data_IF_002129301082
#
_entry.id   IF_002129301082
#
_cell.length_a   1.000
_cell.length_b   1.000
_cell.length_c   1.000
_cell.angle_alpha   90.00
_cell.angle_beta   90.00
_cell.angle_gamma   90.00
#
_symmetry.space_group_name_H-M   'P 1'
#
loop_
_entity.id
_entity.type
_entity.pdbx_description
1 polymer ?
#
# COMPACT_ATOMS: atom_id res chain seq x y z
N UNK A 1 -1.59 12.66 8.19
CA UNK A 1 -2.12 10.59 8.17
C UNK A 1 -1.43 10.23 9.31
N UNK A 2 -1.89 8.71 9.84
CA UNK A 2 -0.85 8.35 10.80
C UNK A 2 -1.34 6.73 10.68
N UNK A 3 -0.11 6.99 10.89
CA UNK A 3 0.75 5.01 10.38
C UNK A 3 1.19 4.77 11.51
N UNK A 4 0.73 2.65 11.56
CA UNK A 4 0.59 1.78 12.38
C UNK A 4 1.49 1.03 12.01
N UNK A 5 1.64 0.02 13.02
CA UNK A 5 1.94 -1.52 12.61
C UNK A 5 1.26 -1.77 12.01
N UNK A 6 -0.28 -2.09 12.10
CA UNK A 6 -1.37 -2.44 11.79
C UNK A 6 -2.54 -1.65 10.60
N UNK A 7 -2.50 -0.70 10.42
CA UNK A 7 -3.37 -0.06 9.65
C UNK A 7 -2.44 1.54 9.22
N UNK A 8 -2.87 1.84 8.11
CA UNK A 8 -3.11 3.93 7.93
C UNK A 8 -4.10 4.29 7.98
N UNK A 9 -4.39 5.30 8.45
CA UNK A 9 -5.55 5.90 8.63
C UNK A 9 -5.32 7.59 8.26
N UNK A 10 -6.23 8.16 7.36
CA UNK A 10 -6.28 8.93 6.96
C UNK A 10 -7.09 9.58 7.33
N UNK A 11 -7.59 11.20 7.54
CA UNK A 11 -8.27 12.10 8.23
C UNK A 11 -8.62 13.61 6.97
N UNK A 12 -9.40 13.72 7.42
CA UNK A 12 -9.62 15.25 6.29
C UNK A 12 -8.73 15.62 6.28
N UNK A 13 -8.56 16.38 4.73
CA UNK A 13 -6.99 17.21 4.57
C UNK A 13 -6.98 17.29 2.73
N UNK A 14 -6.02 18.34 2.58
CA UNK A 14 -6.08 18.92 1.06
C UNK A 14 -5.13 18.13 0.07
N UNK A 15 -4.19 18.34 -0.47
CA UNK A 15 -3.59 17.69 -1.85
C UNK A 15 -2.36 17.04 -0.95
N UNK A 16 -1.94 17.57 0.19
CA UNK A 16 -0.44 16.64 0.90
C UNK A 16 -1.13 15.72 0.96
N UNK A 17 -2.63 15.29 1.86
CA UNK A 17 -3.33 13.89 2.12
C UNK A 17 -3.00 13.54 1.11
N UNK A 18 -3.85 13.70 0.18
CA UNK A 18 -4.48 13.26 -1.00
C UNK A 18 -3.05 12.68 -1.77
N UNK A 19 -2.35 13.05 -1.89
CA UNK A 19 -1.15 12.66 -2.01
C UNK A 19 -0.15 11.53 -1.92
N UNK A 20 -0.27 11.68 -0.20
CA UNK A 20 0.15 10.55 0.47
C UNK A 20 -1.12 9.54 0.32
N UNK A 21 -2.29 9.67 0.45
CA UNK A 21 -3.01 8.75 0.48
C UNK A 21 -3.01 7.54 -0.88
N UNK A 22 -2.85 8.51 -2.00
CA UNK A 22 -2.66 7.38 -3.09
C UNK A 22 -1.20 6.96 -2.73
N UNK A 23 0.11 7.17 -2.37
CA UNK A 23 0.87 6.79 -2.49
C UNK A 23 1.43 5.38 -1.49
N UNK A 24 0.72 5.26 -0.41
CA UNK A 24 0.23 4.25 0.59
C UNK A 24 -0.58 3.13 -0.17
N UNK A 25 -2.14 3.66 -0.93
CA UNK A 25 -3.06 2.63 -1.45
C UNK A 25 -2.22 2.11 -2.65
N UNK A 26 -1.36 2.84 -3.42
CA UNK A 26 -0.04 1.94 -4.47
C UNK A 26 0.70 1.44 -3.50
N UNK A 27 1.26 1.41 -2.97
CA UNK A 27 2.54 0.25 -1.91
C UNK A 27 1.88 -0.90 -1.30
N UNK A 28 0.23 -0.67 -1.54
CA UNK A 28 -0.85 -2.07 -1.00
C UNK A 28 -1.06 -2.45 -2.05
N UNK A 29 -0.87 -1.71 -3.08
CA UNK A 29 -1.51 -2.46 -4.69
C UNK A 29 -0.06 -3.44 -5.00
N UNK A 30 0.80 -2.79 -4.99
CA UNK A 30 1.96 -3.71 -5.33
C UNK A 30 3.27 -4.30 -4.58
N UNK A 31 1.74 -4.73 -3.22
CA UNK A 31 2.46 -5.66 -2.26
C UNK A 31 3.60 -5.38 -1.27
N UNK A 32 3.91 -4.58 -1.19
CA UNK A 32 4.81 -4.22 -0.40
C UNK A 32 4.54 -3.99 0.81
N UNK A 33 3.09 -3.89 0.96
CA UNK A 33 2.64 -3.88 2.73
C UNK A 33 1.24 -4.55 1.79
N UNK A 34 0.44 -5.39 3.30
CA UNK A 34 -0.80 -5.63 3.43
C UNK A 34 -1.97 -5.28 4.38
N UNK A 35 -1.73 -4.07 4.93
CA UNK A 35 -2.11 -3.25 6.09
C UNK A 35 -3.20 -2.67 5.04
N UNK A 36 -4.32 -2.32 5.59
CA UNK A 36 -5.29 -1.20 5.20
C UNK A 36 -5.69 -0.12 5.21
N UNK A 37 -5.83 0.44 4.54
CA UNK A 37 -6.50 2.49 4.44
C UNK A 37 -7.49 2.49 4.76
N UNK A 38 -7.84 2.96 6.07
CA UNK A 38 -8.50 3.53 6.63
C UNK A 38 -9.08 5.09 6.33
N UNK A 39 -10.06 5.63 5.91
CA UNK A 39 -10.63 6.53 5.30
C UNK A 39 -11.78 7.21 6.53
N UNK A 40 -11.73 7.60 7.20
CA UNK A 40 -13.04 8.50 8.10
C UNK A 40 -13.52 9.60 7.12
N UNK A 41 -14.46 9.20 6.70
CA UNK A 41 -15.25 10.08 5.69
C UNK A 41 -16.86 10.87 6.39
N UNK A 42 -15.65 12.10 6.97
CA UNK A 42 -16.69 13.01 8.13
C UNK A 42 -17.44 13.92 6.98
N UNK A 43 -19.18 13.77 7.16
CA UNK A 43 -20.24 14.52 6.65
C UNK A 43 -19.78 14.20 4.52
N UNK A 44 -19.10 13.22 4.19
CA UNK A 44 -19.31 12.54 2.70
C UNK A 44 -18.11 13.56 2.53
N UNK A 45 -16.82 14.30 2.72
CA UNK A 45 -15.75 14.81 2.28
C UNK A 45 -15.30 13.95 0.96
N UNK A 46 -14.83 12.45 1.31
CA UNK A 46 -14.64 11.72 0.30
C UNK A 46 -15.32 10.72 -0.71
N UNK A 47 -16.64 11.13 -0.68
CA UNK A 47 -17.85 10.44 -1.54
C UNK A 47 -17.70 10.42 -3.12
N UNK A 48 -16.93 11.71 -3.35
CA UNK A 48 -16.62 12.27 -5.17
C UNK A 48 -15.23 11.26 -5.17
N UNK A 49 -14.33 11.15 -4.49
CA UNK A 49 -12.97 10.15 -4.27
C UNK A 49 -13.38 8.97 -4.31
N UNK A 50 -14.14 8.64 -3.68
CA UNK A 50 -14.47 6.75 -3.62
C UNK A 50 -15.07 6.25 -4.67
N UNK A 51 -16.24 7.34 -4.98
CA UNK A 51 -16.95 7.29 -6.81
C UNK A 51 -16.17 7.48 -8.09
N UNK A 52 -15.01 8.17 -7.80
CA UNK A 52 -14.13 8.01 -8.93
C UNK A 52 -13.10 6.52 -8.94
N UNK A 53 -12.62 5.99 -7.72
CA UNK A 53 -11.89 4.63 -7.58
C UNK A 53 -12.81 3.64 -7.91
N UNK A 54 -14.42 4.45 -7.43
CA UNK A 54 -15.49 2.72 -7.86
C UNK A 54 -15.52 2.76 -9.93
N UNK A 55 -15.79 4.26 -10.41
CA UNK A 55 -15.41 3.96 -11.80
C UNK A 55 -14.08 3.75 -12.28
N UNK A 56 -13.08 3.70 -11.88
CA UNK A 56 -11.77 3.29 -12.10
C UNK A 56 -11.54 1.85 -12.23
N UNK A 57 -11.96 0.91 -10.81
CA UNK A 57 -12.45 -0.29 -10.91
C UNK A 57 -13.14 -0.86 -12.40
N UNK A 58 -14.75 -0.11 -12.05
CA UNK A 58 -15.60 -0.37 -13.54
C UNK A 58 -15.15 -0.22 -14.95
N UNK A 59 -14.05 0.34 -15.12
CA UNK A 59 -13.38 1.02 -16.69
C UNK A 59 -12.09 -0.15 -16.31
N UNK A 60 -12.14 -1.05 -15.18
CA UNK A 60 -10.78 -1.83 -15.55
C UNK A 60 -9.30 -1.50 -14.96
N UNK A 61 -9.12 0.07 -14.70
CA UNK A 61 -7.93 0.51 -14.96
C UNK A 61 -7.47 0.24 -13.29
N UNK A 62 -8.19 -0.47 -12.59
CA UNK A 62 -7.83 -0.74 -10.86
C UNK A 62 -8.83 -1.88 -10.82
N UNK A 63 -7.86 -3.49 -10.56
CA UNK A 63 -8.59 -4.73 -9.73
C UNK A 63 -9.60 -4.33 -9.08
N UNK A 64 -10.59 -5.31 -8.87
CA UNK A 64 -11.58 -5.75 -8.02
C UNK A 64 -10.68 -5.48 -6.20
N UNK A 65 -9.32 -6.30 -6.40
CA UNK A 65 -8.95 -6.31 -4.90
C UNK A 65 -8.62 -5.89 -4.50
N UNK A 66 -7.56 -4.63 -5.41
CA UNK A 66 -7.06 -3.40 -5.37
C UNK A 66 -8.05 -2.39 -4.24
N UNK A 67 -9.42 -2.23 -5.00
CA UNK A 67 -10.51 -1.34 -4.41
C UNK A 67 -10.72 -1.83 -2.76
N UNK A 68 -10.75 -3.19 -2.02
CA UNK A 68 -10.94 -3.48 -0.92
C UNK A 68 -9.80 -3.06 -0.27
N UNK A 69 -8.25 -2.43 -0.46
CA UNK A 69 -7.19 -1.89 0.09
C UNK A 69 -8.19 -0.65 0.74
N UNK A 70 -9.04 0.07 0.29
CA UNK A 70 -9.47 1.39 1.44
C UNK A 70 -10.61 1.08 2.39
N UNK A 71 -10.99 1.02 3.03
CA UNK A 71 -11.88 0.64 4.45
C UNK A 71 -12.42 2.26 4.68
N UNK A 72 -13.28 2.90 4.02
CA UNK A 72 -14.30 3.84 4.81
C UNK A 72 -15.45 3.85 5.62
N UNK A 73 -15.43 4.50 6.76
CA UNK A 73 -16.82 4.93 7.60
C UNK A 73 -16.88 6.62 7.76
N UNK A 74 -18.16 6.56 8.38
CA UNK A 74 -18.31 8.00 8.74
C UNK A 74 -17.95 8.48 10.19
N UNK A 75 -17.96 7.30 10.82
CA UNK A 75 -17.41 7.78 12.53
C UNK A 75 -16.47 6.85 12.74
N UNK A 76 -14.97 7.24 13.63
CA UNK A 76 -14.02 6.34 14.10
C UNK A 76 -14.17 5.10 14.46
N UNK A 77 -15.24 4.99 15.34
CA UNK A 77 -15.99 3.43 15.75
C UNK A 77 -16.00 2.48 14.92
N UNK A 78 -16.60 3.35 13.41
CA UNK A 78 -17.61 2.31 12.76
C UNK A 78 -16.08 1.92 12.15
N UNK A 79 -14.96 3.01 11.81
CA UNK A 79 -13.85 2.88 11.13
C UNK A 79 -12.97 1.79 11.40
N UNK A 80 -12.93 1.85 12.90
CA UNK A 80 -12.12 0.74 13.76
C UNK A 80 -12.47 -0.58 14.03
N UNK A 81 -14.15 -1.08 14.27
CA UNK A 81 -14.62 -2.25 14.29
C UNK A 81 -14.18 -3.17 12.10
N UNK A 82 -14.30 -2.03 11.43
CA UNK A 82 -14.19 -2.48 10.16
C UNK A 82 -12.84 -3.09 9.85
N UNK A 83 -11.96 -1.88 10.14
CA UNK A 83 -10.38 -2.48 10.04
C UNK A 83 -9.90 -3.42 11.00
N UNK A 84 -10.77 -4.22 12.05
CA UNK A 84 -10.63 -5.13 12.88
C UNK A 84 -10.53 -6.35 12.20
N UNK A 85 -11.84 -6.17 11.28
CA UNK A 85 -12.55 -7.62 10.27
C UNK A 85 -11.65 -7.24 8.96
N UNK A 86 -10.34 -6.66 8.96
CA UNK A 86 -10.28 -6.62 7.66
C UNK A 86 -9.45 -7.81 7.10
N UNK A 87 -9.62 -8.18 6.37
CA UNK A 87 -9.15 -9.78 5.73
C UNK A 87 -8.13 -9.11 4.04
N UNK A 88 -7.05 -9.25 3.92
CA UNK A 88 -6.36 -8.84 2.92
C UNK A 88 -7.13 -9.77 1.59
N UNK A 89 -7.43 -9.23 0.71
CA UNK A 89 -8.11 -9.82 -0.70
C UNK A 89 -6.58 -9.78 -1.29
N UNK A 90 -6.18 -11.15 -1.39
CA UNK A 90 -5.30 -11.55 -2.46
C UNK A 90 -5.40 -11.55 -3.81
N UNK A 91 -5.11 -11.00 -4.86
CA UNK A 91 -5.55 -11.19 -6.25
C UNK A 91 -4.52 -11.95 -6.70
N UNK A 92 -4.26 -12.80 -7.55
CA UNK A 92 -3.16 -13.63 -8.17
C UNK A 92 -2.48 -12.71 -9.57
N UNK A 93 -2.96 -10.87 -9.51
CA UNK A 93 -2.13 -10.20 -10.22
C UNK A 93 -0.98 -9.63 -9.31
N UNK A 94 -1.37 -9.85 -7.86
CA UNK A 94 0.38 -8.77 -7.27
C UNK A 94 1.18 -9.27 -8.08
N UNK A 95 1.94 -8.15 -8.88
CA UNK A 95 3.67 -8.64 -9.29
C UNK A 95 4.27 -8.57 -7.51
N UNK A 96 4.48 -9.75 -6.99
CA UNK A 96 5.30 -10.25 -6.50
C UNK A 96 6.82 -9.59 -6.92
N UNK A 97 7.31 -8.84 -6.28
CA UNK A 97 8.54 -7.61 -6.82
C UNK A 97 9.28 -8.64 -6.06
N UNK A 98 9.83 -9.67 -6.20
CA UNK A 98 11.01 -10.07 -5.38
C UNK A 98 11.94 -9.42 -5.59
N UNK A 99 12.97 -8.45 -4.99
CA UNK A 99 14.06 -8.22 -5.04
C UNK A 99 15.32 -9.06 -4.71
N UNK A 100 15.32 -10.09 -5.58
CA UNK A 100 16.29 -10.98 -5.23
C UNK A 100 17.46 -9.90 -5.40
N UNK A 101 18.68 -9.40 -4.49
CA UNK A 101 19.50 -8.92 -4.75
C UNK A 101 21.03 -10.12 -5.06
N UNK A 102 21.37 -9.79 -6.52
CA UNK A 102 22.11 -10.75 -6.59
C UNK A 102 22.85 -10.05 -6.25
N UNK A 103 23.58 -10.83 -5.01
CA UNK A 103 24.61 -10.86 -4.17
C UNK A 103 25.92 -11.18 -5.60
N UNK A 104 26.43 -10.16 -6.18
CA UNK A 104 27.74 -10.38 -7.03
C UNK A 104 28.67 -10.73 -6.43
N UNK A 105 29.29 -11.75 -5.81
CA UNK A 105 29.72 -12.72 -4.96
C UNK A 105 30.81 -12.93 -6.33
N UNK A 106 31.43 -11.73 -6.54
CA UNK A 106 32.80 -12.01 -7.41
C UNK A 106 33.62 -10.75 -6.72
N UNK A 107 34.82 -11.66 -5.69
CA UNK A 107 36.24 -11.24 -5.73
C UNK A 107 36.78 -10.01 -5.94
N UNK A 108 36.82 -9.05 -4.93
CA UNK A 108 37.72 -8.07 -4.86
C UNK A 108 38.66 -8.30 -3.57
N UNK A 109 39.58 -9.56 -3.73
CA UNK A 109 40.58 -9.14 -2.79
C UNK A 109 42.02 -9.30 -3.14
N UNK A 110 42.97 -8.26 -2.82
CA UNK A 110 43.36 -7.44 -4.06
C UNK A 110 45.20 -8.01 -4.27
N UNK A 111 46.58 -7.75 -3.74
CA UNK A 111 47.49 -8.28 -5.18
C UNK A 111 48.07 -9.37 -4.64
N UNK A 112 48.97 -10.23 -5.52
CA UNK A 112 49.36 -10.76 -5.61
C UNK A 112 51.43 -10.72 -5.21
N UNK A 113 51.88 -11.56 -4.09
CA UNK A 113 52.92 -11.53 -3.94
C UNK A 113 53.83 -12.85 -4.10
N UNK A 114 54.56 -12.61 -4.27
CA UNK A 114 55.56 -13.91 -4.78
C UNK A 114 56.10 -14.69 -3.72
N UNK A 115 56.66 -16.08 -4.15
CA UNK A 115 57.93 -16.16 -3.77
C UNK A 115 57.99 -18.30 -3.43
N UNK A 116 58.24 -18.66 -3.72
CA UNK A 116 59.12 -20.05 -3.56
C UNK A 116 59.03 -20.76 -2.37
N UNK A 117 58.38 -22.42 -2.54
CA UNK A 117 59.44 -23.43 -3.01
C UNK A 117 59.17 -24.45 -3.31
#
# INVERSE_FOLDING_TARGET
MLYTPHVTLCMLGGYGTLEELLEVITWAQLGIHNKPVGLLNVDGYYDSLLSFIDKAVEEGFIAPAARHIIVSAHTAHELLAKLEEYVPVADGSSVKLSWEMEQIGGIYCSPKSDISR
#
